data_IF_350979933169
#
_entry.id   IF_350979933169
#
_cell.length_a   1.000
_cell.length_b   1.000
_cell.length_c   1.000
_cell.angle_alpha   90.00
_cell.angle_beta   90.00
_cell.angle_gamma   90.00
#
_symmetry.space_group_name_H-M   'P 1'
#
loop_
_entity.id
_entity.type
_entity.pdbx_description
1 polymer ?
#
# COMPACT_ATOMS: atom_id res chain seq x y z
N UNK A 1 -4.02 33.76 -14.46
CA UNK A 1 -5.00 33.27 -14.12
C UNK A 1 -6.05 33.61 -14.80
N UNK A 2 -6.70 34.35 -15.71
CA UNK A 2 -7.81 34.24 -16.10
C UNK A 2 -7.78 33.40 -17.99
N UNK A 3 -6.80 33.14 -18.29
CA UNK A 3 -6.19 32.34 -19.25
C UNK A 3 -6.63 30.89 -18.59
N UNK A 4 -5.71 30.63 -17.76
CA UNK A 4 -5.77 29.08 -17.55
C UNK A 4 -7.05 28.73 -17.17
N UNK A 5 -7.98 29.54 -16.08
CA UNK A 5 -9.08 29.24 -15.99
C UNK A 5 -10.30 28.56 -16.80
N UNK A 6 -10.01 29.45 -18.28
CA UNK A 6 -11.15 29.24 -19.37
C UNK A 6 -10.86 28.16 -20.05
N UNK A 7 -9.08 26.94 -19.89
CA UNK A 7 -9.19 25.51 -20.36
C UNK A 7 -9.98 25.05 -19.32
N UNK A 8 -10.17 24.78 -17.88
CA UNK A 8 -10.38 24.04 -16.88
C UNK A 8 -11.99 23.73 -16.76
N UNK A 9 -12.37 22.54 -16.57
CA UNK A 9 -13.18 21.93 -16.13
C UNK A 9 -14.29 22.65 -15.30
N UNK A 10 -15.58 23.11 -15.38
CA UNK A 10 -16.15 23.99 -14.20
C UNK A 10 -16.40 23.59 -12.89
N UNK A 11 -16.69 21.87 -12.88
CA UNK A 11 -16.14 21.91 -11.62
C UNK A 11 -14.67 22.30 -10.83
N UNK A 12 -14.01 21.98 -11.64
CA UNK A 12 -12.36 22.76 -11.40
C UNK A 12 -12.26 23.77 -10.75
N UNK A 13 -13.16 24.61 -11.43
CA UNK A 13 -12.97 26.44 -11.45
C UNK A 13 -14.04 26.55 -10.49
N UNK A 14 -14.74 26.42 -10.06
CA UNK A 14 -16.08 26.24 -9.23
C UNK A 14 -15.30 25.99 -7.54
N UNK A 15 -14.30 24.78 -7.71
CA UNK A 15 -13.70 24.75 -6.27
C UNK A 15 -12.36 25.63 -6.30
N UNK A 16 -11.64 26.28 -7.36
CA UNK A 16 -10.61 26.67 -7.14
C UNK A 16 -11.24 28.36 -6.58
N UNK A 17 -12.13 28.66 -6.57
CA UNK A 17 -13.19 29.79 -6.66
C UNK A 17 -13.87 29.73 -5.06
N UNK A 18 -14.63 28.64 -4.80
CA UNK A 18 -15.09 28.95 -3.65
C UNK A 18 -14.24 28.29 -2.15
N UNK A 19 -12.54 27.86 -2.52
CA UNK A 19 -12.40 27.28 -1.42
C UNK A 19 -11.34 28.75 -0.98
N UNK A 20 -11.25 28.64 0.14
CA UNK A 20 -10.53 30.30 0.77
C UNK A 20 -9.29 28.90 1.24
N UNK A 21 -8.09 29.12 0.38
CA UNK A 21 -6.91 28.48 -0.14
C UNK A 21 -5.92 29.03 1.20
N UNK A 22 -6.07 30.61 1.46
CA UNK A 22 -4.82 31.35 2.54
C UNK A 22 -5.61 30.43 3.56
N UNK A 23 -6.73 30.23 3.97
CA UNK A 23 -7.24 29.18 5.60
C UNK A 23 -6.83 27.72 6.08
N UNK A 24 -6.58 27.47 4.60
CA UNK A 24 -5.95 26.03 4.39
C UNK A 24 -4.62 26.03 4.96
N UNK A 25 -3.77 24.66 5.32
CA UNK A 25 -2.68 24.48 5.53
C UNK A 25 -2.06 23.17 4.52
N UNK A 26 -0.69 23.19 4.43
CA UNK A 26 0.33 21.98 3.82
C UNK A 26 1.28 21.85 4.65
N UNK A 27 2.16 21.45 4.60
CA UNK A 27 3.39 21.04 5.34
C UNK A 27 4.66 22.13 5.85
N UNK A 28 4.11 23.14 4.61
CA UNK A 28 5.06 24.27 4.82
C UNK A 28 4.60 25.09 5.42
N UNK A 29 3.26 25.32 5.79
CA UNK A 29 2.27 26.71 6.77
C UNK A 29 1.33 26.56 5.46
N UNK A 30 0.59 27.85 5.14
CA UNK A 30 -0.54 28.11 4.41
C UNK A 30 -0.04 27.91 3.19
N UNK A 31 -1.49 27.46 2.30
CA UNK A 31 -2.07 27.05 1.15
C UNK A 31 -2.02 27.95 0.11
N UNK A 32 -1.65 29.23 0.49
CA UNK A 32 -2.03 30.29 -0.55
C UNK A 32 -1.53 30.51 -2.07
N UNK A 33 -0.01 29.63 -1.95
CA UNK A 33 0.42 29.14 -3.39
C UNK A 33 -0.68 27.77 -3.90
N UNK A 34 -0.77 27.25 -3.55
CA UNK A 34 -1.60 25.84 -3.75
C UNK A 34 -2.72 25.98 -5.22
N UNK A 35 -3.54 27.35 -5.05
CA UNK A 35 -4.50 27.60 -6.33
C UNK A 35 -3.24 27.68 -8.03
N UNK A 36 -2.27 28.39 -7.69
CA UNK A 36 -1.28 28.21 -8.97
C UNK A 36 -0.88 26.86 -9.36
N UNK A 37 -0.14 26.02 -8.54
CA UNK A 37 0.55 24.97 -8.50
C UNK A 37 -0.68 24.14 -9.19
N UNK A 38 -1.94 23.78 -8.90
CA UNK A 38 -3.06 23.57 -9.57
C UNK A 38 -3.51 23.62 -10.76
N UNK A 39 -3.29 25.01 -10.84
CA UNK A 39 -3.42 25.65 -12.47
C UNK A 39 -2.43 25.21 -13.21
N UNK A 40 -1.58 24.68 -12.76
CA UNK A 40 -0.06 24.67 -13.40
C UNK A 40 0.13 23.00 -13.72
N UNK A 41 -0.93 22.62 -12.95
CA UNK A 41 -1.11 21.42 -13.90
C UNK A 41 -1.87 20.68 -14.89
N UNK A 42 -2.21 21.86 -15.76
CA UNK A 42 -2.70 21.97 -17.22
C UNK A 42 -2.54 23.19 -18.66
N UNK A 43 -1.26 23.24 -17.33
CA UNK A 43 -0.53 24.39 -18.50
C UNK A 43 0.21 23.64 -19.71
N UNK A 44 0.48 24.78 -20.41
CA UNK A 44 1.48 23.97 -21.90
C UNK A 44 2.44 23.67 -21.80
N UNK A 45 3.26 24.58 -20.32
CA UNK A 45 4.51 24.46 -20.28
C UNK A 45 5.06 22.64 -19.50
N UNK A 46 5.57 22.27 -20.19
CA UNK A 46 6.28 20.75 -19.31
C UNK A 46 7.06 20.65 -17.70
N UNK A 47 7.79 21.76 -17.53
CA UNK A 47 8.33 22.31 -16.61
C UNK A 47 7.29 22.65 -15.65
N UNK A 48 6.74 23.22 -16.10
CA UNK A 48 5.50 24.09 -14.53
C UNK A 48 5.10 22.68 -14.20
N UNK A 49 4.27 22.00 -15.13
CA UNK A 49 3.57 20.94 -14.86
C UNK A 49 4.05 19.95 -14.13
N UNK A 50 5.26 19.59 -14.10
CA UNK A 50 6.10 18.76 -13.46
C UNK A 50 6.66 19.07 -12.17
N UNK A 51 6.75 20.40 -12.02
CA UNK A 51 6.84 20.74 -11.14
C UNK A 51 5.59 21.08 -9.87
N UNK A 52 4.56 21.29 -10.65
CA UNK A 52 2.90 21.20 -10.32
C UNK A 52 2.78 20.54 -9.51
N UNK A 53 3.09 19.04 -10.04
CA UNK A 53 2.74 17.76 -9.73
C UNK A 53 3.99 17.57 -8.08
N UNK A 54 5.24 18.13 -8.45
CA UNK A 54 5.89 17.23 -7.24
C UNK A 54 5.48 18.29 -6.02
N UNK A 55 5.13 19.35 -6.38
CA UNK A 55 4.32 19.90 -5.24
C UNK A 55 3.07 19.57 -4.74
N UNK A 56 2.29 18.61 -5.43
CA UNK A 56 0.99 18.08 -4.56
C UNK A 56 2.01 16.86 -3.74
N UNK A 57 3.08 16.63 -4.19
CA UNK A 57 3.89 15.14 -3.53
C UNK A 57 4.40 15.89 -2.00
N UNK A 58 5.52 17.13 -2.24
CA UNK A 58 5.89 17.57 -1.56
C UNK A 58 5.53 18.44 -0.70
N UNK A 59 4.30 19.06 -0.84
CA UNK A 59 3.45 20.06 0.23
C UNK A 59 2.18 19.81 0.80
N UNK A 60 1.42 19.38 -0.24
CA UNK A 60 0.32 18.71 -0.17
C UNK A 60 -0.35 17.47 0.58
N UNK A 61 0.65 15.94 -0.20
CA UNK A 61 0.33 14.88 0.94
C UNK A 61 2.53 14.64 1.12
N UNK A 62 3.00 15.64 1.97
CA UNK A 62 4.24 15.38 2.18
C UNK A 62 4.31 13.98 3.21
N UNK A 63 5.18 13.07 2.58
CA UNK A 63 5.34 11.49 3.36
C UNK A 63 4.09 11.02 3.52
N UNK A 64 3.16 11.26 3.02
CA UNK A 64 2.07 10.29 3.31
C UNK A 64 0.55 11.35 4.28
N UNK A 65 1.39 12.25 4.73
CA UNK A 65 0.77 12.85 5.94
C UNK A 65 -0.76 13.76 5.12
N UNK A 66 -1.77 13.67 6.19
CA UNK A 66 -2.67 15.08 5.54
C UNK A 66 -3.26 16.03 5.93
N UNK A 67 -3.19 17.13 5.07
CA UNK A 67 -3.35 18.30 5.69
C UNK A 67 -4.90 18.76 5.55
N UNK A 68 -5.21 19.73 6.34
CA UNK A 68 -6.41 20.63 5.52
C UNK A 68 -6.72 21.16 3.65
N UNK A 69 -5.35 21.27 3.51
CA UNK A 69 -5.81 21.52 2.09
C UNK A 69 -5.65 20.26 0.88
N UNK A 70 -5.43 19.00 1.95
CA UNK A 70 -5.31 17.45 0.82
C UNK A 70 -6.34 16.90 0.09
N UNK A 71 -7.58 17.42 0.76
CA UNK A 71 -9.14 17.10 -0.01
C UNK A 71 -9.11 18.33 -0.78
N UNK A 72 -9.59 19.44 -0.62
CA UNK A 72 -9.69 20.36 -1.96
C UNK A 72 -9.01 19.96 -3.13
N UNK A 73 -7.29 19.78 -2.75
CA UNK A 73 -6.49 19.60 -3.63
C UNK A 73 -6.53 18.01 -4.81
N UNK A 74 -7.46 17.18 -3.87
CA UNK A 74 -7.95 15.56 -4.42
C UNK A 74 -8.64 16.02 -5.36
N UNK A 75 -9.62 16.63 -4.72
CA UNK A 75 -10.92 16.98 -5.37
C UNK A 75 -10.35 18.01 -6.84
N UNK A 76 -9.91 18.59 -6.80
CA UNK A 76 -9.26 18.93 -7.80
C UNK A 76 -8.87 18.31 -8.99
N UNK A 77 -7.88 17.51 -8.55
CA UNK A 77 -7.07 16.98 -9.38
C UNK A 77 -8.17 15.71 -10.33
N UNK A 78 -9.12 15.26 -9.14
CA UNK A 78 -10.25 14.66 -10.14
C UNK A 78 -10.54 14.81 -10.76
N UNK A 79 -11.19 16.07 -10.77
CA UNK A 79 -11.82 17.26 -11.44
C UNK A 79 -11.29 17.14 -13.17
N UNK A 80 -10.28 17.23 -12.82
CA UNK A 80 -9.38 17.56 -14.33
C UNK A 80 -8.97 15.85 -14.99
N UNK A 81 -8.91 14.87 -14.33
CA UNK A 81 -8.86 13.88 -14.93
C UNK A 81 -8.92 13.79 -16.38
N UNK A 82 -10.22 13.78 -16.72
CA UNK A 82 -10.52 13.72 -18.36
C UNK A 82 -9.92 15.12 -18.93
N UNK A 83 -9.31 16.02 -18.37
CA UNK A 83 -8.89 16.94 -19.08
C UNK A 83 -7.80 16.57 -20.33
N UNK A 84 -7.68 17.05 -21.37
CA UNK A 84 -7.10 16.80 -22.60
C UNK A 84 -5.18 17.02 -22.46
N UNK A 85 -4.86 17.65 -21.49
CA UNK A 85 -3.19 17.65 -21.38
C UNK A 85 -3.19 16.41 -19.92
N UNK A 86 -3.84 15.78 -19.77
CA UNK A 86 -4.17 14.21 -19.14
C UNK A 86 -3.05 13.24 -20.05
N UNK A 87 -2.94 13.34 -21.34
CA UNK A 87 -2.11 12.71 -22.28
C UNK A 87 -0.70 12.84 -22.47
N UNK A 88 -0.50 14.09 -21.99
CA UNK A 88 0.83 14.97 -21.98
C UNK A 88 2.26 13.66 -21.71
N UNK A 89 2.97 13.46 -21.92
CA UNK A 89 4.23 12.99 -20.79
C UNK A 89 4.29 13.90 -19.83
N UNK A 90 4.75 12.58 -18.75
CA UNK A 90 5.14 13.52 -17.61
C UNK A 90 6.77 13.19 -17.35
N UNK A 91 7.62 14.11 -17.06
CA UNK A 91 8.93 13.43 -16.47
C UNK A 91 8.71 14.24 -15.10
N UNK A 92 9.77 12.60 -14.28
CA UNK A 92 9.87 13.01 -12.83
C UNK A 92 10.44 14.67 -12.48
N UNK A 93 9.84 15.09 -11.54
CA UNK A 93 10.39 16.45 -11.49
C UNK A 93 11.72 16.54 -10.24
N UNK A 94 11.62 15.62 -9.30
CA UNK A 94 12.25 15.38 -7.68
C UNK A 94 13.07 14.19 -8.23
N UNK A 95 14.18 13.73 -7.10
CA UNK A 95 14.81 12.92 -7.27
C UNK A 95 14.43 11.80 -6.96
N UNK A 96 13.01 11.51 -6.39
CA UNK A 96 13.00 10.47 -6.09
C UNK A 96 11.24 9.94 -6.88
N UNK A 97 11.10 10.81 -7.96
CA UNK A 97 10.16 10.55 -8.78
C UNK A 97 10.66 10.06 -10.34
N UNK A 98 11.39 8.97 -10.15
CA UNK A 98 12.59 8.20 -10.87
C UNK A 98 11.72 6.86 -11.70
N UNK A 99 10.33 6.71 -11.44
CA UNK A 99 9.64 5.92 -12.57
C UNK A 99 9.68 6.10 -13.63
N UNK A 100 9.43 4.88 -14.47
CA UNK A 100 9.15 5.24 -16.05
C UNK A 100 8.43 6.57 -16.67
N UNK A 101 8.73 7.04 -17.84
CA UNK A 101 7.88 7.28 -18.05
C UNK A 101 6.41 7.30 -18.37
N UNK A 102 6.10 7.84 -17.89
CA UNK A 102 4.38 8.03 -17.72
C UNK A 102 3.04 9.26 -18.22
N UNK A 103 2.52 9.09 -18.49
CA UNK A 103 1.45 10.15 -19.18
C UNK A 103 0.84 10.83 -17.76
N UNK A 104 0.73 12.03 -17.94
CA UNK A 104 0.28 12.94 -16.76
C UNK A 104 -1.14 12.44 -15.88
N UNK A 105 -1.81 12.23 -16.69
CA UNK A 105 -3.04 11.40 -16.06
C UNK A 105 -2.64 9.99 -15.67
N UNK A 106 -2.00 9.05 -15.69
CA UNK A 106 -1.53 8.66 -14.98
C UNK A 106 -0.56 8.94 -13.87
N UNK A 107 0.07 9.73 -13.63
CA UNK A 107 0.37 10.22 -11.97
C UNK A 107 -0.42 11.31 -11.27
N UNK A 108 -1.29 11.39 -11.74
CA UNK A 108 -2.47 12.43 -11.18
C UNK A 108 -3.28 11.29 -10.60
N UNK A 109 -3.54 9.99 -11.44
CA UNK A 109 -4.48 8.91 -10.62
C UNK A 109 -3.56 8.16 -9.73
N UNK A 110 -2.20 8.06 -9.47
CA UNK A 110 -1.47 7.44 -8.76
C UNK A 110 -1.47 8.28 -7.37
N UNK A 111 -1.22 9.69 -7.58
CA UNK A 111 -1.20 10.56 -6.83
C UNK A 111 -2.72 10.37 -5.67
N UNK A 112 -3.93 10.11 -6.41
CA UNK A 112 -4.98 10.22 -5.87
C UNK A 112 -5.43 8.72 -5.03
N UNK A 113 -4.22 8.08 -5.97
CA UNK A 113 -4.21 6.69 -4.70
C UNK A 113 -3.65 6.66 -3.62
N UNK A 114 -2.27 7.29 -3.54
CA UNK A 114 -1.68 7.67 -2.38
C UNK A 114 -2.59 8.33 -1.33
N UNK A 115 -3.68 9.25 -1.78
CA UNK A 115 -4.08 10.11 -0.92
C UNK A 115 -5.14 9.34 -0.18
N UNK A 116 -5.74 8.49 -0.94
CA UNK A 116 -7.21 7.71 -0.54
C UNK A 116 -6.16 6.30 0.76
N UNK A 117 -4.57 6.05 0.37
CA UNK A 117 -3.77 5.16 1.03
C UNK A 117 -4.08 5.91 2.05
N UNK A 118 -3.40 7.24 2.20
CA UNK A 118 -3.59 8.15 3.56
C UNK A 118 -4.90 7.77 3.89
N UNK A 119 -5.24 8.10 3.54
CA UNK A 119 -7.02 8.34 4.21
C UNK A 119 -7.45 6.99 5.02
N UNK A 120 -6.96 5.44 4.38
CA UNK A 120 -7.61 4.55 4.85
C UNK A 120 -6.86 3.95 6.29
N UNK A 121 -5.44 4.82 6.34
CA UNK A 121 -4.90 4.47 7.62
C UNK A 121 -5.55 4.70 8.74
N UNK A 122 -5.59 3.98 9.90
CA UNK A 122 -6.27 4.03 11.07
C UNK A 122 -7.74 3.21 10.97
N UNK A 123 -7.85 2.48 9.75
CA UNK A 123 -9.20 2.18 9.72
C UNK A 123 -9.10 0.28 9.91
N UNK A 124 -8.11 -0.11 9.41
CA UNK A 124 -7.74 -1.38 9.83
C UNK A 124 -6.05 -1.82 10.51
N UNK A 125 -6.79 -1.41 12.09
CA UNK A 125 -5.07 -1.84 12.53
C UNK A 125 -4.74 -2.66 12.59
N UNK A 126 -5.32 -4.39 12.27
CA UNK A 126 -4.55 -5.22 11.58
C UNK A 126 -3.43 -4.78 10.31
N UNK A 127 -4.51 -4.54 9.23
CA UNK A 127 -3.82 -3.97 8.14
C UNK A 127 -2.60 -2.98 8.21
N UNK A 128 -2.55 -2.04 9.23
CA UNK A 128 -1.98 -1.05 9.62
C UNK A 128 -0.85 -1.49 10.38
N UNK A 129 -1.05 -2.85 11.21
CA UNK A 129 0.31 -3.35 11.55
C UNK A 129 0.48 -4.33 10.44
N UNK A 130 0.22 -4.62 9.44
CA UNK A 130 1.20 -5.14 8.79
C UNK A 130 1.68 -4.22 7.70
N UNK A 131 1.46 -2.88 8.03
CA UNK A 131 2.18 -2.04 6.96
C UNK A 131 3.96 -2.02 7.32
N UNK A 132 4.92 -1.95 5.92
CA UNK A 132 6.12 -2.26 6.31
C UNK A 132 6.92 -1.18 7.75
N UNK A 133 6.74 -0.48 7.44
CA UNK A 133 6.83 0.98 8.78
C UNK A 133 5.93 0.59 9.83
N UNK A 134 5.24 -0.17 10.33
CA UNK A 134 4.57 -0.47 11.39
C UNK A 134 5.66 -1.21 12.29
N UNK A 135 5.82 -0.46 13.54
CA UNK A 135 6.87 -0.53 14.41
C UNK A 135 5.82 -0.78 16.00
N UNK A 136 6.12 -2.26 16.80
CA UNK A 136 5.33 -2.58 17.43
C UNK A 136 4.97 -0.96 18.67
N UNK A 137 6.13 -0.35 18.51
CA UNK A 137 6.42 0.87 19.94
C UNK A 137 6.36 2.27 18.90
N UNK A 138 5.98 2.56 17.88
CA UNK A 138 5.05 3.38 17.53
C UNK A 138 3.98 3.62 18.36
N UNK A 139 3.41 2.78 18.51
CA UNK A 139 1.93 2.84 19.60
C UNK A 139 2.33 3.77 20.84
N UNK A 140 3.33 3.70 21.52
CA UNK A 140 4.01 4.05 22.33
C UNK A 140 4.22 5.72 22.56
N UNK A 141 4.60 6.02 21.32
CA UNK A 141 5.45 6.75 20.53
C UNK A 141 4.55 8.06 19.81
N UNK A 142 3.03 6.94 19.17
CA UNK A 142 2.23 8.26 18.40
C UNK A 142 1.61 9.31 19.55
N UNK A 143 1.89 10.80 19.31
CA UNK A 143 0.96 11.84 19.52
C UNK A 143 -0.46 11.72 19.23
N UNK A 144 -1.07 12.22 20.08
CA UNK A 144 -2.69 11.81 19.62
C UNK A 144 -2.39 13.05 18.73
N UNK A 145 -3.24 12.04 17.44
CA UNK A 145 -3.92 13.60 16.16
C UNK A 145 -3.98 15.23 16.50
N UNK A 146 -3.63 16.10 16.24
CA UNK A 146 -4.29 17.22 16.80
C UNK A 146 -5.90 17.60 15.69
N UNK A 147 -6.50 18.35 16.05
CA UNK A 147 -7.97 18.62 15.60
C UNK A 147 -7.57 19.20 14.03
N UNK A 148 -6.74 19.59 13.78
CA UNK A 148 -6.39 19.97 12.27
C UNK A 148 -6.31 18.51 11.59
N UNK A 149 -4.79 17.44 12.08
CA UNK A 149 -4.83 16.41 11.59
C UNK A 149 -6.29 15.34 11.39
N UNK A 150 -7.05 15.41 12.42
CA UNK A 150 -8.06 14.52 12.27
C UNK A 150 -9.32 15.13 11.59
N UNK A 151 -9.28 16.25 11.11
CA UNK A 151 -10.41 17.64 10.74
C UNK A 151 -10.00 17.09 9.07
N UNK A 152 -8.72 17.12 8.80
CA UNK A 152 -7.55 16.76 7.11
C UNK A 152 -8.10 15.62 7.10
N UNK A 153 -7.95 14.52 7.53
CA UNK A 153 -8.25 12.64 7.89
C UNK A 153 -9.58 12.64 7.08
N UNK A 154 -10.53 13.47 7.88
CA UNK A 154 -12.05 12.91 7.82
C UNK A 154 -12.26 13.74 6.66
N UNK A 155 -11.82 15.01 6.56
CA UNK A 155 -12.12 15.16 4.99
C UNK A 155 -11.85 14.47 3.28
N UNK A 156 -10.85 13.99 4.13
CA UNK A 156 -10.13 13.04 2.43
C UNK A 156 -11.18 12.03 2.63
N UNK A 157 -11.62 11.08 3.93
CA UNK A 157 -12.55 10.24 3.61
C UNK A 157 -13.93 10.50 3.28
N UNK A 158 -14.45 11.98 3.77
CA UNK A 158 -15.53 12.01 3.19
C UNK A 158 -15.82 12.68 1.55
N UNK A 159 -14.70 13.19 0.81
CA UNK A 159 -14.15 13.28 -0.59
C UNK A 159 -14.06 11.87 -1.19
N UNK A 160 -13.61 10.33 -0.79
CA UNK A 160 -13.80 9.18 -1.40
C UNK A 160 -14.79 8.98 -2.27
N UNK A 161 -16.06 9.11 -2.10
CA UNK A 161 -17.27 8.71 -3.43
C UNK A 161 -17.02 9.46 -4.21
N UNK A 162 -16.52 10.75 -4.67
CA UNK A 162 -16.30 11.47 -5.75
C UNK A 162 -15.04 11.32 -6.51
N UNK A 163 -13.94 11.06 -5.26
CA UNK A 163 -12.63 10.43 -6.24
C UNK A 163 -13.04 9.24 -6.82
N UNK A 164 -13.67 8.43 -6.33
CA UNK A 164 -13.75 7.24 -6.82
C UNK A 164 -14.84 7.54 -8.45
N UNK A 165 -15.96 8.25 -8.00
CA UNK A 165 -17.07 8.61 -9.86
C UNK A 165 -15.70 8.76 -10.25
N UNK A 166 -14.91 9.61 -10.64
CA UNK A 166 -13.78 10.21 -11.14
C UNK A 166 -12.97 9.55 -11.83
N UNK A 167 -12.34 8.16 -11.06
CA UNK A 167 -11.53 7.27 -11.29
C UNK A 167 -12.23 5.67 -11.94
N UNK A 168 -13.56 5.53 -11.69
CA UNK A 168 -13.61 4.80 -12.36
C UNK A 168 -13.66 4.48 -13.85
N UNK A 169 -14.07 5.56 -14.56
CA UNK A 169 -14.29 5.89 -16.13
C UNK A 169 -12.70 4.84 -16.78
N UNK A 170 -11.48 5.34 -15.32
CA UNK A 170 -9.98 4.84 -16.39
C UNK A 170 -9.60 3.44 -15.76
N UNK A 171 -10.58 2.66 -15.24
CA UNK A 171 -10.47 1.09 -15.07
C UNK A 171 -10.56 0.36 -16.48
N UNK A 172 -10.74 1.12 -17.83
CA UNK A 172 -11.11 0.60 -18.38
C UNK A 172 -10.46 1.41 -19.77
N UNK A 173 -9.50 2.40 -19.08
CA UNK A 173 -8.92 3.21 -20.45
C UNK A 173 -8.20 2.16 -21.33
N UNK A 174 -7.68 2.55 -22.80
CA UNK A 174 -6.95 2.09 -23.99
C UNK A 174 -5.44 1.97 -23.19
N UNK A 175 -5.14 2.72 -22.46
CA UNK A 175 -3.68 3.08 -22.18
C UNK A 175 -3.63 1.83 -20.55
N UNK A 176 -2.58 1.52 -21.49
CA UNK A 176 -2.14 0.67 -19.84
C UNK A 176 -1.60 1.20 -18.71
N UNK A 177 -0.75 2.21 -19.00
CA UNK A 177 -0.35 3.48 -17.84
C UNK A 177 -1.87 3.77 -16.80
N UNK A 178 -2.68 4.39 -17.79
CA UNK A 178 -3.82 4.95 -17.31
C UNK A 178 -4.43 3.60 -16.67
N UNK A 179 -4.74 2.71 -17.17
CA UNK A 179 -5.54 1.40 -16.31
C UNK A 179 -4.61 0.95 -15.17
N UNK A 180 -3.72 0.99 -15.00
CA UNK A 180 -2.65 0.76 -13.63
C UNK A 180 -2.88 1.81 -12.84
N UNK A 181 -2.50 2.59 -13.26
CA UNK A 181 -2.60 4.01 -12.15
C UNK A 181 -4.30 3.92 -11.76
N UNK A 182 -4.91 3.92 -12.43
CA UNK A 182 -6.69 3.95 -12.35
C UNK A 182 -7.10 2.62 -11.33
N UNK A 183 -6.26 1.28 -11.25
CA UNK A 183 -6.25 0.22 -10.54
C UNK A 183 -5.94 0.99 -9.18
N UNK A 184 -4.86 0.96 -9.43
CA UNK A 184 -4.26 1.70 -7.95
C UNK A 184 -4.58 3.00 -7.51
N UNK A 185 -5.45 3.62 -7.94
CA UNK A 185 -6.33 3.97 -7.07
C UNK A 185 -7.86 3.78 -6.38
N UNK A 186 -8.32 2.84 -7.61
CA UNK A 186 -9.29 2.39 -6.97
C UNK A 186 -9.23 1.17 -6.03
N UNK A 187 -8.27 0.52 -6.00
CA UNK A 187 -7.98 -0.08 -4.78
C UNK A 187 -8.05 0.38 -3.27
N UNK A 188 -7.71 1.71 -2.79
CA UNK A 188 -7.64 2.16 -1.32
C UNK A 188 -8.98 2.46 -1.20
N UNK A 189 -9.47 2.78 -2.34
CA UNK A 189 -10.63 4.16 -2.42
C UNK A 189 -12.26 2.56 -2.18
N UNK A 190 -12.25 1.77 -3.22
CA UNK A 190 -13.23 0.89 -2.85
C UNK A 190 -12.83 -0.34 -1.24
N UNK A 191 -11.77 -0.30 -0.70
CA UNK A 191 -11.46 -1.02 0.23
C UNK A 191 -12.31 -0.39 1.42
N UNK A 192 -12.56 1.23 1.46
CA UNK A 192 -13.29 2.01 2.53
C UNK A 192 -14.85 1.66 2.41
N UNK A 193 -15.54 0.84 3.81
CA UNK A 193 -16.73 0.16 3.86
C UNK A 193 -17.85 1.25 3.37
N UNK A 194 -17.96 2.29 3.24
CA UNK A 194 -18.87 3.56 2.56
C UNK A 194 -18.74 3.30 0.77
N UNK A 195 -18.11 2.78 0.19
CA UNK A 195 -18.07 2.24 -0.99
C UNK A 195 -18.25 1.06 -1.46
N UNK A 196 -18.39 0.23 -0.50
CA UNK A 196 -18.87 -1.38 -0.75
C UNK A 196 -19.88 -1.82 -1.84
N UNK A 197 -20.84 -0.88 -1.81
CA UNK A 197 -21.74 -1.07 -2.94
C UNK A 197 -21.12 -1.09 -4.34
N UNK A 198 -20.07 -0.28 -4.35
CA UNK A 198 -19.28 -0.25 -6.26
C UNK A 198 -18.83 -1.24 -6.71
N UNK A 199 -18.11 -1.99 -5.71
CA UNK A 199 -17.11 -3.02 -5.58
C UNK A 199 -18.22 -3.85 -6.63
N UNK A 200 -19.50 -4.56 -6.40
CA UNK A 200 -19.23 -5.02 -7.84
C UNK A 200 -19.38 -4.97 -8.58
N UNK A 201 -20.12 -3.71 -9.35
CA UNK A 201 -19.82 -2.84 -10.60
C UNK A 201 -18.28 -2.87 -11.05
N UNK A 202 -17.25 -2.55 -10.08
CA UNK A 202 -16.21 -2.12 -10.59
C UNK A 202 -15.12 -3.79 -10.98
N UNK A 203 -15.72 -4.80 -9.69
CA UNK A 203 -15.15 -6.33 -10.09
C UNK A 203 -15.69 -6.65 -11.66
N UNK A 204 -16.82 -6.48 -11.96
CA UNK A 204 -16.99 -6.51 -13.09
C UNK A 204 -16.45 -6.20 -14.24
N UNK A 205 -16.26 -4.89 -14.06
CA UNK A 205 -15.16 -4.01 -15.16
C UNK A 205 -13.80 -4.67 -15.24
N UNK A 206 -13.26 -5.03 -14.27
CA UNK A 206 -11.98 -5.60 -14.12
C UNK A 206 -12.13 -6.83 -15.14
N UNK A 207 -13.18 -7.70 -14.86
CA UNK A 207 -13.36 -9.34 -15.15
C UNK A 207 -13.35 -9.15 -16.66
N UNK A 208 -14.51 -8.07 -17.02
CA UNK A 208 -14.37 -8.37 -18.29
C UNK A 208 -13.51 -7.43 -19.42
N UNK A 209 -12.69 -7.16 -19.00
CA UNK A 209 -11.08 -6.66 -19.62
C UNK A 209 -10.60 -7.58 -20.59
N UNK A 210 -9.77 -7.40 -21.33
CA UNK A 210 -8.62 -8.07 -22.53
C UNK A 210 -8.71 -9.14 -21.75
N UNK A 211 -8.90 -10.60 -21.38
CA UNK A 211 -8.49 -11.53 -20.35
C UNK A 211 -7.11 -12.07 -21.28
N UNK A 212 -6.93 -13.25 -21.51
CA UNK A 212 -5.37 -14.04 -21.60
C UNK A 212 -4.20 -13.13 -22.07
N UNK A 213 -4.71 -12.01 -22.64
CA UNK A 213 -3.56 -11.36 -23.82
C UNK A 213 -3.03 -10.18 -23.25
N UNK A 214 -3.73 -10.16 -21.37
CA UNK A 214 -2.92 -8.96 -20.50
C UNK A 214 -1.70 -9.60 -20.22
N UNK A 215 -0.83 -8.23 -19.96
CA UNK A 215 0.77 -8.92 -19.62
C UNK A 215 0.78 -9.23 -18.05
N UNK A 216 1.53 -10.13 -17.92
CA UNK A 216 1.54 -10.61 -15.95
C UNK A 216 0.78 -9.70 -15.04
N UNK A 217 1.80 -8.42 -15.39
CA UNK A 217 1.69 -7.91 -14.28
C UNK A 217 0.01 -6.97 -14.54
N UNK A 218 -0.75 -6.18 -15.20
CA UNK A 218 -1.69 -6.30 -15.35
C UNK A 218 -2.92 -7.58 -14.84
N UNK A 219 -2.37 -8.60 -15.16
CA UNK A 219 -3.75 -9.88 -14.30
C UNK A 219 -3.35 -9.58 -12.99
N UNK A 220 -1.72 -9.95 -12.57
CA UNK A 220 -1.48 -9.75 -11.14
C UNK A 220 -2.48 -8.51 -10.39
N UNK A 221 -2.22 -7.61 -11.01
CA UNK A 221 -2.80 -6.08 -10.37
C UNK A 221 -4.24 -6.58 -10.01
N UNK A 222 -5.02 -6.74 -10.85
CA UNK A 222 -6.25 -7.19 -11.26
C UNK A 222 -6.95 -8.08 -9.96
N UNK A 223 -6.01 -9.38 -10.37
CA UNK A 223 -6.40 -10.45 -9.05
C UNK A 223 -6.20 -9.95 -7.79
N UNK A 224 -5.22 -8.85 -7.60
CA UNK A 224 -4.99 -8.29 -5.88
C UNK A 224 -6.13 -8.08 -5.49
N UNK A 225 -6.62 -6.78 -6.99
CA UNK A 225 -7.59 -5.80 -6.45
C UNK A 225 -9.07 -6.71 -5.91
N UNK A 226 -9.68 -7.27 -7.21
CA UNK A 226 -10.36 -8.54 -6.31
C UNK A 226 -10.68 -8.91 -4.87
N UNK A 227 -9.34 -9.41 -4.87
CA UNK A 227 -8.51 -10.21 -3.72
C UNK A 227 -9.02 -9.20 -2.33
N UNK A 228 -8.14 -7.91 -2.79
CA UNK A 228 -8.65 -6.68 -1.48
C UNK A 228 -10.07 -6.48 -1.27
N UNK A 229 -11.01 -6.37 -2.30
CA UNK A 229 -12.06 -5.90 -1.80
C UNK A 229 -13.18 -6.94 -1.91
N UNK A 230 -12.45 -8.19 -1.37
CA UNK A 230 -13.34 -9.21 -0.59
C UNK A 230 -14.34 -10.46 -2.12
N UNK A 231 -14.16 -10.12 -3.37
CA UNK A 231 -14.40 -10.40 -4.25
C UNK A 231 -13.61 -12.24 -4.59
N UNK A 232 -14.78 -12.85 -5.26
CA UNK A 232 -14.38 -14.31 -5.05
C UNK A 232 -13.22 -14.56 -6.16
N UNK A 233 -11.94 -14.76 -6.03
CA UNK A 233 -10.63 -14.81 -6.43
C UNK A 233 -10.33 -16.92 -6.79
N UNK A 234 -11.32 -17.36 -6.43
CA UNK A 234 -11.15 -18.84 -6.43
C UNK A 234 -10.62 -18.96 -8.15
N UNK A 235 -11.12 -18.84 -8.90
CA UNK A 235 -10.63 -19.06 -10.19
C UNK A 235 -8.90 -18.98 -10.65
N UNK A 236 -9.02 -17.77 -9.89
CA UNK A 236 -8.07 -16.84 -10.22
C UNK A 236 -5.97 -17.72 -9.57
N UNK A 237 -6.72 -18.43 -8.21
CA UNK A 237 -5.79 -18.96 -7.55
C UNK A 237 -5.92 -20.81 -8.07
N UNK A 238 -5.63 -20.66 -9.61
CA UNK A 238 -5.63 -21.94 -10.37
C UNK A 238 -5.05 -21.03 -12.08
N UNK A 239 -4.59 -20.04 -11.90
CA UNK A 239 -3.74 -19.39 -13.32
C UNK A 239 -2.74 -20.15 -13.49
N UNK A 240 -2.35 -19.90 -14.49
CA UNK A 240 -0.91 -20.77 -15.02
C UNK A 240 0.27 -19.72 -14.50
N UNK A 241 0.08 -18.57 -14.15
CA UNK A 241 0.69 -17.69 -13.86
C UNK A 241 1.05 -17.80 -12.11
N UNK A 242 2.29 -17.89 -11.67
CA UNK A 242 2.44 -18.17 -10.42
C UNK A 242 2.06 -16.77 -9.25
N UNK A 243 2.50 -15.79 -10.42
CA UNK A 243 2.56 -14.18 -9.42
C UNK A 243 0.87 -13.57 -9.22
N UNK A 244 0.11 -14.13 -10.58
CA UNK A 244 -1.08 -13.95 -10.62
C UNK A 244 -1.81 -14.98 -9.27
N UNK A 245 -1.58 -16.20 -9.16
CA UNK A 245 -2.38 -16.89 -8.35
C UNK A 245 -1.58 -16.10 -6.63
N UNK A 246 -0.44 -15.82 -6.38
CA UNK A 246 0.16 -15.13 -5.19
C UNK A 246 -1.06 -13.94 -5.24
N UNK A 247 -1.21 -12.74 -6.28
CA UNK A 247 -1.63 -11.56 -5.75
C UNK A 247 -3.69 -12.24 -5.35
N UNK A 248 -3.73 -13.07 -6.45
CA UNK A 248 -5.12 -13.73 -6.27
C UNK A 248 -5.43 -14.37 -4.10
N UNK A 249 -4.28 -14.75 -3.84
CA UNK A 249 -4.49 -15.11 -2.37
C UNK A 249 -3.77 -13.87 -1.53
N UNK A 250 -3.42 -12.84 -1.83
CA UNK A 250 -3.25 -11.76 -0.82
C UNK A 250 -4.55 -10.83 -0.07
N UNK A 251 -5.60 -11.14 -0.59
CA UNK A 251 -6.56 -10.76 -0.04
C UNK A 251 -6.95 -11.47 1.51
N UNK A 252 -7.45 -10.66 2.30
CA UNK A 252 -8.18 -11.01 3.64
C UNK A 252 -8.74 -12.14 3.31
N UNK A 253 -9.73 -12.70 2.62
CA UNK A 253 -11.02 -13.06 2.94
C UNK A 253 -11.22 -14.45 1.74
N UNK A 254 -10.86 -15.33 1.85
CA UNK A 254 -10.77 -16.93 0.72
C UNK A 254 -11.69 -17.89 1.24
N UNK A 255 -12.66 -18.00 -0.25
CA UNK A 255 -13.22 -19.23 0.14
C UNK A 255 -12.64 -20.69 0.40
N UNK A 256 -11.34 -20.57 -0.29
CA UNK A 256 -10.66 -21.31 -0.25
C UNK A 256 -9.26 -21.35 0.27
N UNK A 257 -9.71 -21.22 1.54
CA UNK A 257 -8.30 -20.08 2.97
C UNK A 257 -7.11 -21.64 2.42
N UNK A 258 -7.10 -22.80 2.73
CA UNK A 258 -6.53 -23.66 2.51
C UNK A 258 -5.23 -23.56 1.34
N UNK A 259 -6.20 -23.65 0.16
CA UNK A 259 -4.96 -23.20 -1.15
C UNK A 259 -4.98 -22.36 -1.29
N UNK A 260 -5.51 -21.13 -0.74
CA UNK A 260 -4.52 -19.63 -0.67
C UNK A 260 -3.53 -19.80 0.10
N UNK A 261 -3.84 -20.04 1.23
CA UNK A 261 -2.28 -20.26 1.93
C UNK A 261 -1.31 -20.87 1.67
N UNK A 262 -2.07 -21.84 0.83
CA UNK A 262 -0.86 -23.48 0.36
C UNK A 262 0.13 -22.19 -0.87
N UNK A 263 -0.88 -21.56 -1.73
CA UNK A 263 -0.50 -20.78 -2.60
C UNK A 263 0.77 -19.25 -2.01
N UNK A 264 0.75 -18.74 -1.04
CA UNK A 264 1.58 -18.07 -0.18
C UNK A 264 2.89 -18.86 -0.08
N UNK A 265 2.24 -19.36 0.73
CA UNK A 265 3.67 -20.30 1.64
C UNK A 265 4.64 -21.05 0.28
N UNK A 266 3.86 -21.45 -0.81
CA UNK A 266 4.81 -22.12 -1.79
C UNK A 266 5.94 -20.69 -2.47
N UNK A 267 5.46 -20.05 -2.75
CA UNK A 267 6.05 -18.17 -3.46
C UNK A 267 6.96 -18.23 -2.01
N UNK A 268 7.00 -18.43 -0.80
CA UNK A 268 8.08 -18.40 0.18
C UNK A 268 8.99 -18.90 0.38
N UNK A 269 9.01 -19.84 -0.48
CA UNK A 269 10.02 -21.28 -0.28
C UNK A 269 11.20 -20.77 -1.28
N UNK A 270 10.79 -19.83 -2.30
CA UNK A 270 12.15 -18.92 -2.83
C UNK A 270 11.89 -17.53 -3.18
N UNK A 271 12.12 -16.74 -1.99
CA UNK A 271 11.73 -14.77 -1.84
C UNK A 271 12.44 -14.85 -2.87
N UNK A 272 13.71 -14.91 -3.57
CA UNK A 272 14.47 -14.00 -4.68
C UNK A 272 13.84 -14.17 -6.25
N UNK A 273 12.94 -15.29 -6.22
CA UNK A 273 11.90 -15.75 -7.58
C UNK A 273 10.85 -14.93 -7.69
N UNK A 274 10.37 -14.62 -6.10
CA UNK A 274 9.62 -13.98 -5.91
C UNK A 274 9.26 -12.93 -5.71
N UNK A 275 10.34 -12.29 -5.22
CA UNK A 275 10.81 -10.26 -5.37
C UNK A 275 11.01 -9.90 -6.99
N UNK A 276 11.83 -11.11 -8.04
CA UNK A 276 11.94 -10.91 -9.23
C UNK A 276 10.83 -10.82 -10.54
N UNK A 277 9.68 -11.17 -9.69
CA UNK A 277 8.65 -11.28 -10.72
C UNK A 277 7.51 -10.22 -11.06
N UNK A 278 8.04 -8.72 -10.76
CA UNK A 278 7.84 -7.49 -11.06
C UNK A 278 9.06 -6.66 -10.91
N UNK A 279 9.33 -6.20 -12.47
CA UNK A 279 10.17 -5.32 -12.52
C UNK A 279 10.47 -4.02 -11.11
N UNK A 280 9.26 -3.30 -11.19
CA UNK A 280 8.69 -2.71 -10.69
C UNK A 280 7.44 -3.04 -9.60
N UNK A 281 7.34 -2.55 -7.98
CA UNK A 281 6.10 -2.87 -7.21
C UNK A 281 4.74 -2.66 -7.67
N UNK A 282 3.68 -3.53 -7.69
CA UNK A 282 2.67 -3.14 -7.93
C UNK A 282 1.92 -1.68 -7.15
N UNK A 283 0.91 -1.21 -7.75
CA UNK A 283 0.71 -0.07 -7.01
C UNK A 283 -0.01 -0.66 -5.32
N UNK A 284 0.71 0.33 -4.53
CA UNK A 284 0.27 0.38 -3.29
C UNK A 284 1.20 -1.23 -2.84
N UNK A 285 1.88 -1.24 -3.06
CA UNK A 285 2.81 -2.56 -2.81
C UNK A 285 4.18 -1.54 -2.35
N UNK A 286 5.02 -1.58 -1.49
CA UNK A 286 5.61 -0.98 -1.18
C UNK A 286 6.86 -2.28 0.05
N UNK A 287 8.22 -1.85 -0.92
CA UNK A 287 9.73 -2.75 -0.44
C UNK A 287 9.66 -3.90 -1.71
N UNK A 288 9.86 -4.90 -0.90
CA UNK A 288 9.94 -6.61 -1.59
C UNK A 288 8.80 -6.97 -1.62
N UNK A 289 8.54 -7.41 -2.69
CA UNK A 289 7.44 -8.35 -2.47
C UNK A 289 6.95 -9.47 -1.92
N UNK A 290 8.10 -10.25 -1.23
CA UNK A 290 7.77 -11.34 -0.72
C UNK A 290 7.11 -10.67 0.78
N UNK A 291 7.42 -9.16 1.05
CA UNK A 291 7.36 -9.05 2.55
C UNK A 291 5.53 -8.92 2.37
N UNK A 292 4.76 -8.94 1.45
CA UNK A 292 3.49 -8.54 1.74
C UNK A 292 2.93 -9.92 1.55
N UNK A 293 3.90 -10.55 0.86
CA UNK A 293 3.59 -12.34 0.45
C UNK A 293 3.58 -13.07 2.23
N UNK A 294 4.48 -12.64 2.86
CA UNK A 294 4.79 -13.27 4.49
C UNK A 294 3.69 -12.77 4.98
N UNK A 295 3.36 -11.65 5.23
CA UNK A 295 2.13 -10.72 6.02
C UNK A 295 0.86 -11.18 5.73
N UNK A 296 0.42 -11.61 4.31
CA UNK A 296 -0.97 -12.09 3.90
C UNK A 296 -0.88 -13.42 4.09
N UNK A 297 0.21 -14.35 4.28
CA UNK A 297 0.03 -15.61 4.93
C UNK A 297 0.39 -15.75 6.16
N UNK A 298 0.91 -14.98 7.22
CA UNK A 298 0.86 -15.07 8.50
C UNK A 298 -0.73 -14.70 9.18
N UNK A 299 -1.10 -13.80 8.35
CA UNK A 299 -2.60 -13.12 8.65
C UNK A 299 -3.88 -14.27 8.06
N UNK A 300 -3.31 -15.01 7.11
CA UNK A 300 -3.94 -15.49 6.84
C UNK A 300 -4.51 -17.40 7.71
N UNK A 301 -3.25 -17.46 8.11
CA UNK A 301 -3.11 -18.66 8.98
C UNK A 301 -3.89 -18.65 10.11
N UNK A 302 -4.16 -19.96 10.84
CA UNK A 302 -5.09 -19.86 11.82
C UNK A 302 -4.31 -19.79 12.99
N UNK A 303 -2.87 -20.69 13.33
CA UNK A 303 -2.09 -21.19 13.85
C UNK A 303 -0.73 -20.72 13.95
N UNK A 304 0.13 -20.49 14.52
CA UNK A 304 1.49 -20.66 13.63
C UNK A 304 2.41 -21.74 13.03
N UNK A 305 1.35 -23.22 13.09
CA UNK A 305 2.23 -24.01 13.10
C UNK A 305 1.99 -24.47 11.36
N UNK A 306 0.58 -23.75 11.14
CA UNK A 306 0.51 -24.02 9.07
C UNK A 306 1.48 -22.96 8.81
N UNK A 307 2.25 -22.08 9.34
CA UNK A 307 3.17 -21.46 8.24
C UNK A 307 5.02 -21.66 8.87
N UNK A 308 4.85 -22.53 9.80
CA UNK A 308 6.10 -22.84 10.95
C UNK A 308 7.24 -23.17 10.00
N UNK A 309 7.36 -24.14 9.05
CA UNK A 309 8.21 -24.76 8.06
C UNK A 309 8.87 -23.22 7.31
N UNK A 310 7.65 -22.62 6.36
CA UNK A 310 8.81 -21.58 5.57
C UNK A 310 8.94 -20.60 6.30
N UNK A 311 8.59 -20.13 7.39
CA UNK A 311 9.14 -19.32 8.97
C UNK A 311 10.71 -19.51 9.00
N UNK A 312 10.40 -20.61 9.72
CA UNK A 312 11.38 -21.27 9.97
C UNK A 312 12.56 -21.15 9.02
N UNK A 313 12.68 -21.98 7.99
CA UNK A 313 13.28 -21.62 7.15
C UNK A 313 14.03 -20.31 6.46
N UNK A 314 12.70 -18.86 6.23
CA UNK A 314 13.17 -17.51 6.20
C UNK A 314 14.43 -17.10 7.47
N UNK A 315 14.10 -17.50 8.75
CA UNK A 315 15.03 -16.99 9.51
C UNK A 315 16.41 -17.66 9.73
N UNK A 316 16.40 -19.08 9.57
CA UNK A 316 17.44 -19.91 9.38
C UNK A 316 18.55 -19.52 7.98
N UNK A 317 17.65 -18.63 7.05
CA UNK A 317 18.48 -18.95 5.37
C UNK A 317 18.74 -16.98 5.71
N UNK A 318 18.64 -16.22 6.19
CA UNK A 318 18.80 -14.80 6.35
C UNK A 318 20.13 -14.54 6.45
N UNK A 319 20.26 -13.14 6.24
CA UNK A 319 21.33 -12.78 5.87
C UNK A 319 21.00 -11.16 6.33
N UNK A 320 21.93 -10.84 6.63
CA UNK A 320 21.83 -8.82 7.43
C UNK A 320 21.28 -7.95 7.36
N UNK A 321 20.89 -7.99 6.41
CA UNK A 321 19.98 -6.94 5.71
C UNK A 321 18.23 -6.82 5.41
N UNK A 322 17.68 -7.66 6.24
CA UNK A 322 16.26 -7.78 6.19
C UNK A 322 15.90 -8.09 7.41
N UNK A 323 16.28 -7.57 8.48
CA UNK A 323 16.11 -7.95 9.39
C UNK A 323 15.11 -7.73 10.79
N UNK A 324 14.38 -6.59 10.33
CA UNK A 324 12.99 -6.05 10.73
C UNK A 324 11.35 -6.38 10.14
N UNK A 325 11.79 -6.50 8.40
CA UNK A 325 10.20 -6.56 7.74
C UNK A 325 10.05 -8.11 7.42
N UNK A 326 10.81 -9.26 8.04
CA UNK A 326 10.85 -10.88 7.89
C UNK A 326 10.29 -11.15 9.21
N UNK A 327 11.76 -11.19 10.35
CA UNK A 327 11.97 -11.52 11.68
C UNK A 327 10.84 -11.22 12.48
N UNK A 328 10.84 -9.39 12.83
CA UNK A 328 9.75 -9.17 13.55
C UNK A 328 8.15 -9.83 13.68
N UNK A 329 7.55 -9.65 12.55
CA UNK A 329 6.41 -10.09 11.82
C UNK A 329 5.84 -11.79 12.55
N UNK A 330 7.47 -12.85 12.05
CA UNK A 330 7.48 -14.20 12.47
C UNK A 330 7.07 -14.78 13.73
N UNK A 331 8.27 -13.83 15.04
CA UNK A 331 8.03 -13.57 16.45
C UNK A 331 6.95 -13.29 16.46
N UNK A 332 6.27 -12.08 16.02
CA UNK A 332 4.56 -11.49 16.97
C UNK A 332 3.75 -12.46 16.29
N UNK A 333 3.63 -13.63 15.35
CA UNK A 333 2.87 -14.26 14.72
C UNK A 333 2.88 -15.75 15.97
N UNK A 334 3.93 -15.93 15.99
CA UNK A 334 4.90 -16.82 16.74
C UNK A 334 4.38 -16.69 18.42
N UNK A 335 4.22 -15.60 18.87
CA UNK A 335 4.22 -15.46 20.25
C UNK A 335 2.85 -13.82 20.56
N UNK A 336 1.85 -14.37 19.88
CA UNK A 336 0.51 -13.00 19.54
C UNK A 336 0.05 -12.15 21.07
N UNK A 337 0.98 -13.00 22.26
CA UNK A 337 -0.01 -12.67 23.77
C UNK A 337 1.70 -12.02 24.30
N UNK A 338 2.48 -12.54 23.60
CA UNK A 338 3.74 -12.10 24.05
C UNK A 338 3.67 -13.91 25.00
N UNK A 339 5.66 -14.72 24.96
CA UNK A 339 5.97 -15.06 25.95
C UNK A 339 5.13 -15.58 27.49
N UNK A 340 4.48 -16.65 27.53
CA UNK A 340 4.40 -16.96 28.93
C UNK A 340 5.21 -18.04 29.90
N UNK A 341 5.80 -17.61 30.69
CA UNK A 341 6.91 -18.91 31.38
C UNK A 341 5.96 -19.53 32.28
N UNK A 342 4.64 -19.74 32.17
CA UNK A 342 3.71 -20.47 32.84
C UNK A 342 3.19 -21.73 32.09
N UNK A 343 3.45 -21.40 30.20
CA UNK A 343 3.25 -22.33 29.41
C UNK A 343 4.48 -22.72 28.60
N UNK A 344 4.45 -24.31 28.40
CA UNK A 344 5.98 -24.69 27.60
C UNK A 344 5.61 -24.81 25.98
N UNK A 345 6.46 -24.17 25.39
CA UNK A 345 6.46 -23.71 24.49
C UNK A 345 6.50 -25.17 23.01
N UNK A 346 5.22 -24.58 22.37
CA UNK A 346 4.79 -25.70 21.25
C UNK A 346 6.74 -25.92 19.69
N UNK A 347 6.45 -27.29 19.60
CA UNK A 347 7.03 -27.44 18.35
C UNK A 347 8.23 -26.38 17.72
N UNK A 348 7.09 -26.04 17.34
CA UNK A 348 7.26 -24.72 16.00
C UNK A 348 7.66 -23.95 16.50
N UNK A 349 7.48 -23.21 17.52
CA UNK A 349 8.23 -22.03 18.57
C UNK A 349 9.78 -22.25 18.84
N UNK A 350 9.81 -23.93 19.45
CA UNK A 350 11.22 -23.82 19.29
C UNK A 350 12.07 -24.50 19.11
N UNK A 351 11.56 -24.84 17.62
CA UNK A 351 12.46 -24.65 15.77
C UNK A 351 13.10 -23.36 15.76
N UNK A 352 11.60 -22.49 15.65
CA UNK A 352 12.11 -20.81 15.60
C UNK A 352 12.96 -19.95 16.31
N UNK A 353 12.61 -20.20 17.53
CA UNK A 353 13.98 -20.03 18.69
C UNK A 353 15.44 -20.40 18.33
N UNK A 354 14.99 -21.71 18.19
CA UNK A 354 16.61 -22.33 18.06
C UNK A 354 17.01 -22.04 16.56
N UNK A 355 16.11 -21.79 15.10
CA UNK A 355 16.98 -21.06 14.25
C UNK A 355 17.63 -19.40 14.87
N UNK A 356 16.67 -19.07 15.75
CA UNK A 356 17.21 -17.40 16.07
C UNK A 356 18.71 -17.67 16.74
N UNK A 357 19.21 -18.25 17.29
CA UNK A 357 19.92 -18.89 18.52
C UNK A 357 20.96 -19.74 17.21
N UNK A 358 20.88 -20.36 16.63
CA UNK A 358 22.04 -20.64 15.39
C UNK A 358 22.30 -19.53 14.31
N UNK A 359 21.73 -18.77 14.03
CA UNK A 359 21.87 -17.93 13.33
C UNK A 359 22.63 -16.32 13.90
N UNK A 360 22.53 -16.56 15.62
CA UNK A 360 22.80 -14.99 15.77
C UNK A 360 24.16 -14.92 15.65
N UNK A 361 25.14 -15.55 15.28
CA UNK A 361 26.74 -14.75 15.34
C UNK A 361 26.48 -14.20 13.75
N UNK A 362 26.28 -14.70 13.26
CA UNK A 362 26.17 -14.67 11.65
C UNK A 362 25.17 -13.73 10.96
N UNK A 363 24.10 -13.38 11.69
CA UNK A 363 23.17 -12.37 10.87
C UNK A 363 22.63 -11.29 12.31
N UNK A 364 23.37 -11.47 13.24
CA UNK A 364 23.24 -10.54 14.30
C UNK A 364 21.60 -10.82 15.15
N UNK A 365 20.88 -11.86 14.85
CA UNK A 365 20.05 -12.65 14.98
C UNK A 365 18.77 -11.83 16.11
N UNK A 366 19.54 -12.00 17.28
CA UNK A 366 18.54 -11.39 18.30
C UNK A 366 19.55 -9.80 18.64
N UNK A 367 20.97 -9.89 18.85
CA UNK A 367 21.08 -8.25 19.05
C UNK A 367 20.44 -7.32 18.27
N UNK A 368 19.95 -7.82 17.03
CA UNK A 368 19.46 -6.80 15.85
C UNK A 368 17.99 -6.74 16.04
N UNK A 369 17.62 -7.67 16.59
CA UNK A 369 15.69 -7.46 16.74
C UNK A 369 15.16 -7.35 18.13
N UNK A 370 15.96 -6.83 18.69
CA UNK A 370 16.28 -7.21 20.37
C UNK A 370 14.40 -6.26 20.75
N UNK A 371 14.04 -5.45 20.11
CA UNK A 371 12.48 -4.48 20.27
C UNK A 371 11.61 -5.76 19.88
N UNK A 372 11.64 -6.34 19.04
CA UNK A 372 10.96 -7.75 18.45
C UNK A 372 10.73 -8.54 19.09
N UNK A 373 11.82 -9.18 19.79
CA UNK A 373 12.62 -9.86 20.99
C UNK A 373 11.47 -9.27 22.41
N UNK A 374 11.58 -8.18 22.86
CA UNK A 374 10.87 -7.65 23.81
C UNK A 374 9.70 -7.58 23.69
N UNK A 375 8.88 -7.30 22.31
CA UNK A 375 7.25 -7.34 21.99
C UNK A 375 6.82 -8.93 22.18
N UNK A 376 7.69 -9.71 21.78
CA UNK A 376 6.93 -11.04 22.21
C UNK A 376 7.13 -11.71 23.47
N UNK A 377 7.70 -10.76 24.05
CA UNK A 377 7.68 -10.94 25.78
C UNK A 377 9.28 -12.21 26.22
N UNK A 378 9.93 -12.03 24.96
CA UNK A 378 11.29 -12.87 25.09
C UNK A 378 12.56 -12.14 25.70
N UNK A 379 13.58 -12.76 26.34
CA UNK A 379 14.80 -12.40 26.39
C UNK A 379 15.09 -12.16 24.93
N UNK A 380 16.23 -10.57 25.22
CA UNK A 380 16.84 -9.94 23.89
C UNK A 380 18.51 -10.22 23.70
N UNK A 381 18.75 -11.15 24.14
CA UNK A 381 19.96 -11.93 24.34
C UNK A 381 19.86 -13.60 23.91
N UNK A 382 21.06 -13.66 23.29
CA UNK A 382 21.52 -15.30 23.28
C UNK A 382 21.20 -16.05 24.42
N UNK A 383 21.45 -15.75 25.33
CA UNK A 383 21.86 -16.80 26.50
C UNK A 383 20.38 -16.99 26.85
N UNK A 384 19.62 -15.60 27.13
CA UNK A 384 18.24 -16.02 27.35
C UNK A 384 17.14 -16.72 26.70
N UNK A 385 17.76 -16.37 25.29
CA UNK A 385 16.44 -17.44 24.60
C UNK A 385 17.31 -19.18 24.36
N UNK A 386 18.57 -19.34 24.64
CA UNK A 386 18.73 -20.52 24.86
C UNK A 386 18.64 -21.39 26.07
N UNK A 387 18.66 -20.34 26.97
CA UNK A 387 17.90 -21.34 28.62
C UNK A 387 15.83 -21.44 28.55
N UNK A 388 15.73 -20.91 27.19
CA UNK A 388 14.11 -21.28 26.98
C UNK A 388 14.18 -22.99 26.04
N UNK A 389 14.95 -23.06 25.76
CA UNK A 389 15.41 -24.76 24.86
C UNK A 389 15.51 -25.58 25.50
#
# INVERSE_FOLDING_TARGET
MARILNGLPAAARELLLETEWDALRHAYGSAADVPVSLCSLVDEDPEGRSAALAALDTAVLHQGSLYTVTAPAALFVAAILDHPMGLAAHEGHVPWDDGPPRRLRAALLAWLGQVAESAAHGEDPARDRTHWLWEPWQGEMRREPGPDELAALQACRDARPALYDAVEPFLTAAEPDVREAALGAAMPLLSAPELADRVPRAAALLRAGPGAAQARRERAGVARALGMWGADTSDLLSDSDPAVRVCAALGPTHADRPRALAVLLDALRDPRTTDGWFPEPLPGLDGWFRFTVLRSALALAESFEEVAPVAVGIVATGGGAVTDFERGPILLRAFPGGHDPARPLTSAQRDLLRAFVDGDEATGGIGGNGLWFRAAGLPVDREGIAALL
#
